data_IF_113726665230
#
_entry.id   IF_113726665230
#
_cell.length_a   1.000
_cell.length_b   1.000
_cell.length_c   1.000
_cell.angle_alpha   90.00
_cell.angle_beta   90.00
_cell.angle_gamma   90.00
#
_symmetry.space_group_name_H-M   'P 1'
#
loop_
_entity.id
_entity.type
_entity.pdbx_description
1 polymer ?
#
# COMPACT_ATOMS: atom_id res chain seq x y z
N UNK A 1 -12.57 18.96 -13.90
CA UNK A 1 -11.76 18.47 -12.82
C UNK A 1 -10.33 18.53 -12.85
N UNK A 2 -9.28 19.06 -12.35
CA UNK A 2 -7.75 18.51 -12.77
C UNK A 2 -7.36 17.51 -12.45
N UNK A 3 -7.18 16.70 -12.39
CA UNK A 3 -6.65 15.20 -11.75
C UNK A 3 -5.08 16.07 -11.29
N UNK A 4 -4.82 16.15 -9.76
CA UNK A 4 -3.18 16.48 -9.25
C UNK A 4 -3.25 14.94 -9.44
N UNK A 5 -2.41 14.25 -9.95
CA UNK A 5 -1.84 12.74 -10.09
C UNK A 5 -0.37 13.35 -9.41
N UNK A 6 -0.35 12.50 -7.99
CA UNK A 6 1.08 12.53 -7.24
C UNK A 6 1.75 11.27 -8.16
N UNK A 7 3.24 11.35 -8.36
CA UNK A 7 4.12 9.88 -8.62
C UNK A 7 3.72 8.50 -7.82
N UNK A 8 3.38 8.67 -6.12
CA UNK A 8 2.70 7.32 -5.46
C UNK A 8 1.05 7.26 -6.12
N UNK A 9 0.08 8.29 -6.47
CA UNK A 9 -0.65 7.43 -6.83
C UNK A 9 -0.47 6.86 -7.98
N UNK A 10 0.22 7.49 -9.40
CA UNK A 10 0.71 6.67 -10.62
C UNK A 10 0.78 5.47 -10.28
N UNK A 11 1.87 5.26 -9.05
CA UNK A 11 2.73 3.81 -8.70
C UNK A 11 1.30 3.42 -8.37
N UNK A 12 0.82 3.49 -7.18
CA UNK A 12 -0.12 3.06 -6.94
C UNK A 12 -1.42 1.90 -7.86
N UNK A 13 -1.55 2.80 -8.79
CA UNK A 13 -2.47 2.42 -10.29
C UNK A 13 -2.09 1.13 -10.91
N UNK A 14 -0.57 0.79 -10.66
CA UNK A 14 -0.15 -0.45 -11.35
C UNK A 14 -0.54 -1.42 -10.74
N UNK A 15 -0.81 -1.66 -9.03
CA UNK A 15 -1.33 -2.74 -8.22
C UNK A 15 -2.68 -3.05 -7.98
N UNK A 16 -3.33 -4.20 -8.12
CA UNK A 16 -4.75 -4.52 -8.48
C UNK A 16 -5.14 -4.63 -6.95
N UNK A 17 -6.05 -3.21 -6.48
CA UNK A 17 -6.10 -3.29 -5.08
C UNK A 17 -7.01 -4.11 -4.78
N UNK A 18 -7.94 -4.80 -5.21
CA UNK A 18 -9.22 -5.89 -5.18
C UNK A 18 -8.75 -6.90 -5.17
N UNK A 19 -7.82 -7.77 -6.17
CA UNK A 19 -7.26 -8.84 -6.15
C UNK A 19 -6.50 -9.03 -4.41
N UNK A 20 -5.58 -7.83 -4.37
CA UNK A 20 -4.77 -7.69 -2.94
C UNK A 20 -5.67 -7.58 -1.76
N UNK A 21 -6.75 -7.73 -1.87
CA UNK A 21 -7.41 -7.37 -0.28
C UNK A 21 -8.04 -9.10 -0.46
N UNK A 22 -8.34 -9.25 -1.66
CA UNK A 22 -8.80 -10.51 -1.77
C UNK A 22 -7.61 -11.46 -1.32
N UNK A 23 -6.72 -11.69 -1.79
CA UNK A 23 -5.67 -12.42 -1.14
C UNK A 23 -5.39 -11.87 0.46
N UNK A 24 -5.40 -10.82 1.15
CA UNK A 24 -5.09 -10.17 2.65
C UNK A 24 -6.51 -11.56 3.36
N UNK A 25 -7.54 -11.33 3.03
CA UNK A 25 -8.54 -11.81 3.21
C UNK A 25 -8.61 -13.41 3.71
N UNK A 26 -8.21 -13.43 2.21
CA UNK A 26 -7.70 -15.65 1.98
C UNK A 26 -7.06 -16.35 2.88
N UNK A 27 -5.71 -15.07 3.26
CA UNK A 27 -4.33 -15.57 3.92
C UNK A 27 -4.72 -15.05 5.38
N UNK A 28 -6.07 -14.32 5.81
CA UNK A 28 -5.84 -13.64 7.20
C UNK A 28 -4.80 -12.80 7.45
N UNK A 29 -3.84 -12.35 6.18
CA UNK A 29 -2.73 -11.40 6.92
C UNK A 29 -2.70 -10.27 7.89
N UNK A 30 -4.33 -9.61 7.87
CA UNK A 30 -4.21 -8.63 8.96
C UNK A 30 -4.82 -9.06 10.16
N UNK A 31 -4.27 -10.19 10.56
CA UNK A 31 -4.64 -10.88 11.83
C UNK A 31 -3.75 -10.12 13.10
N UNK A 32 -4.54 -9.82 14.16
CA UNK A 32 -4.16 -8.93 15.23
C UNK A 32 -3.60 -7.09 14.63
N UNK A 33 -3.82 -7.28 13.19
CA UNK A 33 -3.92 -5.66 13.13
C UNK A 33 -5.45 -5.34 13.00
N UNK A 34 -5.14 -3.89 14.04
CA UNK A 34 -6.99 -3.21 14.05
C UNK A 34 -6.77 -2.17 13.28
N UNK A 35 -5.72 -1.14 12.94
CA UNK A 35 -6.05 -0.08 11.73
C UNK A 35 -5.22 -0.34 10.93
N UNK A 36 -3.95 -1.05 10.81
CA UNK A 36 -3.14 -1.21 9.64
C UNK A 36 -2.55 -1.71 8.77
N UNK A 37 -3.57 -2.00 7.90
CA UNK A 37 -3.46 -3.53 6.97
C UNK A 37 -2.23 -3.30 6.28
N UNK A 38 -2.11 -4.73 5.37
CA UNK A 38 -1.54 -5.13 4.38
C UNK A 38 -1.49 -3.98 3.79
N UNK A 39 -2.53 -3.04 2.47
CA UNK A 39 -2.91 -2.53 1.98
C UNK A 39 -1.96 -1.20 2.67
N UNK A 40 -2.23 -0.37 3.65
CA UNK A 40 -1.36 0.69 4.00
C UNK A 40 -0.17 0.23 4.58
N UNK A 41 0.21 -0.90 4.49
CA UNK A 41 1.60 -1.08 4.69
C UNK A 41 2.56 -0.89 3.71
N UNK A 42 1.77 -1.56 2.27
CA UNK A 42 2.06 -1.09 0.71
C UNK A 42 2.25 -0.05 0.68
N UNK A 43 1.83 0.62 0.97
CA UNK A 43 1.40 2.12 0.75
C UNK A 43 2.56 3.14 1.38
N UNK A 44 2.53 2.60 2.57
CA UNK A 44 3.79 3.14 3.16
C UNK A 44 5.14 3.02 2.67
N UNK A 45 5.42 1.59 2.45
CA UNK A 45 7.04 1.10 1.94
C UNK A 45 7.35 1.62 0.59
N UNK A 46 6.32 1.80 -0.36
CA UNK A 46 6.39 2.30 -0.94
C UNK A 46 6.60 3.92 -1.41
N UNK A 47 5.86 5.13 -0.24
CA UNK A 47 6.50 5.76 0.16
C UNK A 47 7.78 5.85 0.82
N UNK A 48 8.41 5.34 1.54
CA UNK A 48 9.87 4.93 2.18
C UNK A 48 10.34 4.94 1.12
N UNK A 49 10.37 4.19 0.20
CA UNK A 49 11.28 4.00 -0.60
C UNK A 49 11.84 4.73 -1.72
N UNK A 50 10.65 5.71 -2.01
CA UNK A 50 10.35 6.63 -2.83
C UNK A 50 11.28 8.23 -1.88
N UNK A 51 11.50 7.95 -0.48
CA UNK A 51 12.17 8.78 0.06
C UNK A 51 13.59 8.56 0.20
N UNK A 52 13.45 6.96 -0.15
CA UNK A 52 15.16 6.88 0.21
C UNK A 52 15.65 6.27 1.49
N UNK A 53 14.26 5.66 2.07
CA UNK A 53 14.41 5.31 3.35
C UNK A 53 14.83 3.68 3.14
N UNK A 54 16.11 2.87 4.14
CA UNK A 54 16.43 1.38 3.82
C UNK A 54 15.22 0.53 4.79
N UNK A 55 14.53 1.26 5.40
CA UNK A 55 13.21 0.29 6.84
C UNK A 55 12.22 1.36 7.14
N UNK A 56 11.26 0.93 7.37
CA UNK A 56 10.06 1.73 8.30
C UNK A 56 10.58 1.80 9.68
N UNK A 57 11.99 1.69 10.42
CA UNK A 57 12.37 1.85 11.68
C UNK A 57 13.61 3.04 11.61
#
# INVERSE_FOLDING_TARGET
MRQVTTILGELLRIFPRYEFEKLEKQYQSNRYTKYFNGWQQLVTLLFAQIDGHDSLR
#
